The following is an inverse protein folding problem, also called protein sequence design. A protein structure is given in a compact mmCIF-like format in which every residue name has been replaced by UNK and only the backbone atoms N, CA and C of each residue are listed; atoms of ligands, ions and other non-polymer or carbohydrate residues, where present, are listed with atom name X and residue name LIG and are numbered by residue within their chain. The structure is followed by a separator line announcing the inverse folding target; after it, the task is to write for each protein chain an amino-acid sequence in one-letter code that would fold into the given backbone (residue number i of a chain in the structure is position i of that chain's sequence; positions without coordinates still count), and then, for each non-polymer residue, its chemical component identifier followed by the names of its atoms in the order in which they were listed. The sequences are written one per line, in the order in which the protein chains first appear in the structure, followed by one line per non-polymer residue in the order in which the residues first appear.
data_IF_819647376901
#
_entry.id   IF_819647376901
#
_cell.length_a   1.000
_cell.length_b   1.000
_cell.length_c   1.000
_cell.angle_alpha   90.00
_cell.angle_beta   90.00
_cell.angle_gamma   90.00
#
_symmetry.space_group_name_H-M   'P 1'
#
loop_
_entity.id
_entity.type
_entity.pdbx_description
1 polymer ?
#
# COMPACT_ATOMS: atom_id res chain seq x y z
N UNK A 1 39.94 28.58 55.13
CA UNK A 1 38.95 28.18 53.92
C UNK A 1 38.80 28.52 53.02
N UNK A 2 39.42 27.64 51.86
CA UNK A 2 39.47 27.81 50.70
C UNK A 2 38.18 26.83 49.90
N UNK A 3 37.44 27.54 49.03
CA UNK A 3 36.30 26.88 48.81
C UNK A 3 36.67 26.12 47.17
N UNK A 4 36.68 25.29 46.93
CA UNK A 4 37.51 24.78 45.79
C UNK A 4 36.02 24.85 44.71
N UNK A 5 35.93 25.57 43.92
CA UNK A 5 35.05 25.33 42.31
C UNK A 5 34.87 23.86 41.91
N UNK A 6 34.10 23.02 41.46
CA UNK A 6 34.35 21.85 40.88
C UNK A 6 33.43 22.60 39.86
N UNK A 7 34.30 22.50 38.81
CA UNK A 7 33.57 22.67 37.16
C UNK A 7 33.05 21.04 36.93
N UNK A 8 31.80 21.17 36.35
CA UNK A 8 31.14 20.05 35.85
C UNK A 8 31.54 20.47 34.63
N UNK A 9 32.12 19.63 33.46
CA UNK A 9 32.26 19.20 32.40
C UNK A 9 30.76 18.69 32.05
N UNK A 10 29.48 18.89 31.60
CA UNK A 10 28.76 17.86 30.76
C UNK A 10 29.20 17.34 28.88
N UNK A 11 29.99 16.32 28.95
CA UNK A 11 29.86 15.75 27.89
C UNK A 11 28.22 15.35 27.20
N UNK A 12 28.09 15.93 26.33
CA UNK A 12 26.90 15.64 25.36
C UNK A 12 27.69 15.15 24.67
N UNK A 13 27.30 13.56 25.13
CA UNK A 13 27.08 12.25 24.40
C UNK A 13 25.91 12.11 23.10
N UNK A 14 26.01 12.87 22.10
CA UNK A 14 24.74 13.15 20.87
C UNK A 14 24.89 11.43 20.50
N UNK A 15 23.53 11.29 21.41
CA UNK A 15 22.76 9.66 20.90
C UNK A 15 22.14 10.08 19.72
N UNK A 16 22.45 9.60 18.95
CA UNK A 16 21.91 9.67 17.56
C UNK A 16 20.56 8.22 17.50
N UNK A 17 19.41 8.50 17.89
CA UNK A 17 18.14 7.89 17.81
C UNK A 17 18.15 7.64 16.79
N UNK A 18 18.62 6.76 16.09
CA UNK A 18 18.18 6.40 14.80
C UNK A 18 16.39 6.18 15.03
N UNK A 19 15.23 6.69 14.43
CA UNK A 19 14.40 6.23 15.08
C UNK A 19 13.92 5.38 13.51
N UNK A 20 14.35 4.21 13.42
CA UNK A 20 14.02 3.08 12.79
C UNK A 20 12.43 2.77 13.20
N UNK A 21 11.57 2.98 12.33
CA UNK A 21 10.06 2.55 12.42
C UNK A 21 9.59 1.80 13.47
N UNK A 22 8.63 2.05 14.35
CA UNK A 22 8.18 0.74 15.17
C UNK A 22 7.42 0.21 14.41
N UNK A 23 7.41 -0.14 13.51
CA UNK A 23 6.91 -1.36 12.87
C UNK A 23 6.53 -2.79 13.55
N UNK A 24 6.50 -2.52 14.65
CA UNK A 24 6.14 -3.97 15.62
C UNK A 24 5.69 -3.74 16.61
N UNK A 25 4.31 -4.70 16.37
CA UNK A 25 3.60 -4.32 17.25
C UNK A 25 2.13 -3.60 17.15
N UNK A 26 1.58 -4.27 15.84
CA UNK A 26 0.02 -4.19 15.95
C UNK A 26 -0.37 -5.66 15.58
N UNK A 27 0.42 -6.68 15.77
CA UNK A 27 -0.39 -7.88 16.26
C UNK A 27 -1.03 -7.98 17.29
N UNK A 28 -2.03 -7.13 17.20
CA UNK A 28 -3.27 -7.39 18.02
C UNK A 28 -4.91 -7.69 17.88
N UNK A 29 -4.61 -8.59 16.58
CA UNK A 29 -5.92 -9.57 16.70
C UNK A 29 -5.73 -11.03 16.63
N UNK A 30 -6.02 -11.50 17.40
CA UNK A 30 -6.28 -13.24 17.64
C UNK A 30 -7.30 -13.12 16.39
N UNK A 31 -6.53 -14.02 15.94
CA UNK A 31 -7.44 -14.62 14.32
C UNK A 31 -8.17 -15.08 14.59
N UNK A 32 -8.97 -14.98 15.45
CA UNK A 32 -10.64 -16.24 15.16
C UNK A 32 -11.61 -15.55 13.66
N UNK A 33 -10.99 -16.06 12.42
CA UNK A 33 -12.27 -16.42 11.42
C UNK A 33 -12.68 -15.16 10.76
N UNK A 34 -11.24 -14.56 9.87
CA UNK A 34 -11.54 -14.12 8.44
C UNK A 34 -11.14 -15.79 7.25
N UNK A 35 -11.36 -16.09 6.39
CA UNK A 35 -10.84 -16.81 5.64
C UNK A 35 -9.70 -16.06 5.40
N UNK A 36 -8.08 -17.41 5.28
CA UNK A 36 -7.17 -16.61 4.30
C UNK A 36 -6.58 -18.33 3.62
N UNK A 37 -6.56 -17.79 2.61
CA UNK A 37 -6.80 -19.34 1.52
C UNK A 37 -5.68 -19.80 1.73
N UNK A 38 -5.13 -21.30 1.71
CA UNK A 38 -4.53 -22.08 1.28
C UNK A 38 -4.25 -22.26 -0.41
N UNK A 39 -2.31 -21.73 -0.44
CA UNK A 39 -2.18 -21.59 -1.73
C UNK A 39 -2.14 -22.98 -2.67
N UNK A 40 -3.42 -22.49 -3.47
CA UNK A 40 -3.97 -24.14 -3.96
C UNK A 40 -4.42 -22.88 -6.03
N UNK A 41 -2.96 -23.12 -6.73
CA UNK A 41 -3.31 -22.54 -8.06
C UNK A 41 -4.65 -23.64 -8.67
N UNK A 42 -5.54 -22.49 -8.77
CA UNK A 42 -7.02 -22.99 -10.31
C UNK A 42 -7.16 -21.55 -10.82
N UNK A 43 -6.83 -21.12 -11.60
CA UNK A 43 -6.85 -19.60 -12.34
C UNK A 43 -8.18 -20.20 -13.05
N UNK A 44 -9.14 -19.98 -12.86
CA UNK A 44 -10.05 -19.54 -14.01
C UNK A 44 -10.77 -18.29 -12.91
N UNK A 45 -11.16 -17.37 -14.58
CA UNK A 45 -11.68 -16.56 -14.35
C UNK A 45 -12.97 -16.20 -13.90
N UNK A 46 -13.47 -16.08 -12.53
CA UNK A 46 -14.36 -16.23 -12.10
C UNK A 46 -15.33 -15.21 -11.82
N UNK A 47 -16.48 -15.17 -12.08
CA UNK A 47 -17.45 -13.85 -11.85
C UNK A 47 -17.25 -12.85 -10.56
N UNK A 48 -17.20 -11.54 -10.42
CA UNK A 48 -16.40 -10.60 -9.66
C UNK A 48 -18.08 -11.19 -8.24
N UNK A 49 -17.95 -11.16 -7.04
CA UNK A 49 -19.11 -11.12 -6.16
C UNK A 49 -19.35 -9.39 -5.34
N UNK A 50 -18.65 -8.90 -6.26
CA UNK A 50 -18.71 -7.41 -6.15
C UNK A 50 -18.90 -6.64 -7.07
N UNK A 51 -19.91 -5.62 -7.42
CA UNK A 51 -19.86 -4.61 -8.62
C UNK A 51 -19.08 -3.55 -7.83
N UNK A 52 -17.92 -2.97 -8.42
CA UNK A 52 -16.50 -2.38 -8.77
C UNK A 52 -16.80 -1.42 -9.02
N UNK A 53 -18.30 -1.10 -10.05
CA UNK A 53 -18.05 0.06 -11.52
C UNK A 53 -18.57 1.47 -11.04
N UNK A 54 -18.94 1.67 -9.79
CA UNK A 54 -19.20 2.70 -8.58
C UNK A 54 -17.90 3.56 -8.39
N UNK A 55 -17.30 2.81 -8.22
CA UNK A 55 -15.78 3.03 -8.09
C UNK A 55 -14.75 2.99 -9.11
N UNK A 56 -14.83 2.35 -10.19
CA UNK A 56 -14.59 2.81 -10.96
C UNK A 56 -14.61 4.08 -12.11
N UNK A 57 -16.01 3.83 -12.01
CA UNK A 57 -16.36 5.59 -12.60
C UNK A 57 -15.54 6.88 -11.91
N UNK A 58 -15.80 6.47 -10.16
CA UNK A 58 -14.86 7.77 -9.56
C UNK A 58 -13.57 7.72 -9.88
N UNK A 59 -12.81 6.86 -10.13
CA UNK A 59 -11.36 6.45 -10.02
C UNK A 59 -11.28 6.95 -11.53
N UNK A 60 -11.76 6.67 -12.38
CA UNK A 60 -11.51 7.38 -14.15
C UNK A 60 -12.18 8.92 -14.09
N UNK A 61 -12.95 9.64 -12.95
CA UNK A 61 -13.49 10.95 -12.64
C UNK A 61 -12.44 11.93 -12.60
N UNK A 62 -11.60 10.74 -10.94
CA UNK A 62 -10.75 11.95 -10.43
C UNK A 62 -9.13 11.16 -10.10
N UNK A 63 -8.95 10.71 -10.93
CA UNK A 63 -7.38 10.24 -10.79
C UNK A 63 -6.67 9.87 -12.56
N UNK A 64 -5.61 10.80 -12.60
CA UNK A 64 -4.87 11.03 -13.88
C UNK A 64 -4.31 9.73 -13.83
N UNK A 65 -3.79 9.76 -15.20
CA UNK A 65 -2.71 8.40 -15.50
C UNK A 65 -1.69 8.14 -15.17
N UNK A 66 -0.85 9.39 -13.81
CA UNK A 66 -0.18 9.83 -13.34
C UNK A 66 -0.57 9.20 -11.83
N UNK A 67 -1.49 8.98 -11.77
CA UNK A 67 -2.21 8.27 -10.39
C UNK A 67 -2.29 9.58 -9.26
N UNK A 68 -2.44 10.86 -9.53
CA UNK A 68 -2.74 11.85 -8.52
C UNK A 68 -4.16 12.21 -8.82
N UNK A 69 -4.14 12.37 -7.57
CA UNK A 69 -5.87 12.23 -7.41
C UNK A 69 -6.53 14.09 -7.17
N UNK A 70 -7.57 13.93 -7.63
CA UNK A 70 -8.69 15.49 -7.56
C UNK A 70 -9.29 15.08 -6.23
N UNK A 71 -8.79 15.42 -5.11
CA UNK A 71 -9.32 15.41 -3.99
C UNK A 71 -10.42 16.63 -3.51
N UNK A 72 -10.21 17.52 -4.45
CA UNK A 72 -11.37 18.38 -4.58
C UNK A 72 -12.84 17.34 -5.24
N UNK A 73 -12.31 17.35 -6.42
CA UNK A 73 -13.37 16.73 -7.12
C UNK A 73 -14.16 15.73 -6.30
N UNK A 74 -13.25 14.43 -5.63
CA UNK A 74 -13.90 13.71 -4.99
C UNK A 74 -14.76 13.89 -4.17
N UNK A 75 -14.49 15.56 -3.42
CA UNK A 75 -15.01 15.82 -2.36
C UNK A 75 -16.53 16.05 -2.49
N UNK A 76 -16.68 16.29 -4.04
CA UNK A 76 -17.91 16.89 -4.46
C UNK A 76 -18.68 15.65 -4.69
N UNK A 77 -18.23 14.75 -5.05
CA UNK A 77 -18.70 13.23 -5.55
C UNK A 77 -18.96 12.90 -4.52
N UNK A 78 -18.67 12.74 -2.63
CA UNK A 78 -18.74 12.68 -1.36
C UNK A 78 -19.96 11.20 -1.59
N UNK A 79 -20.87 11.85 -2.45
CA UNK A 79 -22.38 11.33 -1.92
C UNK A 79 -22.14 9.81 -2.74
N UNK A 80 -21.33 9.39 -4.04
CA UNK A 80 -21.03 8.35 -4.76
C UNK A 80 -19.99 7.69 -4.04
N UNK A 81 -18.60 8.27 -3.27
CA UNK A 81 -18.46 7.18 -2.35
C UNK A 81 -18.54 6.27 -1.65
N UNK A 82 -19.18 7.26 -0.51
CA UNK A 82 -20.11 6.81 0.54
C UNK A 82 -20.97 5.72 0.05
N UNK A 83 -21.98 5.45 -0.81
CA UNK A 83 -22.77 4.56 -1.27
C UNK A 83 -21.61 3.61 -1.86
N UNK A 84 -20.72 3.62 -2.37
CA UNK A 84 -19.65 2.15 -2.72
C UNK A 84 -19.14 1.75 -1.83
N UNK A 85 -18.46 2.61 -0.24
CA UNK A 85 -18.25 2.41 0.81
C UNK A 85 -18.96 1.41 2.03
N UNK A 86 -20.18 2.27 1.36
CA UNK A 86 -21.49 1.10 2.09
C UNK A 86 -21.66 -0.12 1.77
N UNK A 87 -21.25 -0.27 0.36
CA UNK A 87 -21.84 -1.54 -0.24
C UNK A 87 -20.45 -2.49 0.30
N UNK A 88 -19.26 -2.13 -0.36
CA UNK A 88 -18.11 -2.89 0.55
C UNK A 88 -18.22 -3.22 1.68
N UNK A 89 -18.45 -2.34 2.77
CA UNK A 89 -18.96 -2.40 4.13
C UNK A 89 -19.88 -3.91 4.28
N UNK A 90 -21.20 -3.78 3.76
CA UNK A 90 -22.18 -5.16 3.94
C UNK A 90 -21.51 -6.53 2.96
N UNK A 91 -20.34 -6.15 2.46
CA UNK A 91 -19.58 -7.67 2.25
C UNK A 91 -19.07 -8.27 3.21
N UNK A 92 -19.28 -9.79 3.08
CA UNK A 92 -18.33 -10.69 4.32
C UNK A 92 -17.68 -12.04 3.22
N UNK A 93 -16.54 -11.50 2.76
CA UNK A 93 -15.60 -12.21 1.95
C UNK A 93 -15.52 -13.87 3.16
N UNK A 94 -16.14 -14.85 2.67
CA UNK A 94 -16.04 -16.02 3.39
C UNK A 94 -14.95 -17.13 2.47
N UNK A 95 -14.92 -18.48 3.08
CA UNK A 95 -14.37 -19.22 2.06
C UNK A 95 -14.79 -19.86 0.92
N UNK A 96 -16.48 -19.17 0.02
CA UNK A 96 -16.37 -19.72 -1.18
C UNK A 96 -16.28 -18.34 -2.08
N UNK A 97 -15.22 -17.80 -1.57
CA UNK A 97 -14.20 -16.56 -2.40
C UNK A 97 -13.04 -17.25 -2.77
N UNK A 98 -12.75 -17.21 -3.76
CA UNK A 98 -11.38 -17.37 -4.53
C UNK A 98 -10.53 -16.61 -4.27
N UNK A 99 -9.09 -17.00 -3.98
CA UNK A 99 -7.78 -15.76 -3.90
C UNK A 99 -7.88 -14.27 -5.02
N UNK A 100 -8.48 -14.64 -6.38
CA UNK A 100 -8.87 -13.42 -6.99
C UNK A 100 -9.67 -12.11 -6.92
N UNK A 101 -10.80 -13.38 -6.50
CA UNK A 101 -12.10 -11.94 -5.51
C UNK A 101 -11.92 -11.43 -4.08
N UNK A 102 -10.51 -12.45 -3.45
CA UNK A 102 -10.11 -12.06 -2.10
C UNK A 102 -9.50 -10.58 -2.51
N UNK A 103 -8.09 -10.75 -3.37
CA UNK A 103 -7.56 -9.39 -3.90
C UNK A 103 -7.95 -8.47 -4.66
N UNK A 104 -8.94 -8.63 -5.42
CA UNK A 104 -10.01 -7.68 -6.15
C UNK A 104 -10.45 -6.79 -4.42
N UNK A 105 -11.23 -7.59 -3.94
CA UNK A 105 -12.33 -6.95 -2.97
C UNK A 105 -11.12 -6.30 -1.93
N UNK A 106 -10.13 -6.74 -1.43
CA UNK A 106 -9.41 -6.06 -0.21
C UNK A 106 -8.22 -4.77 -1.16
N UNK A 107 -7.89 -5.02 -2.09
CA UNK A 107 -7.18 -3.89 -2.86
C UNK A 107 -8.06 -2.52 -2.95
N UNK A 108 -9.30 -2.80 -3.62
CA UNK A 108 -10.44 -1.49 -3.94
C UNK A 108 -10.62 -1.20 -2.06
N UNK A 109 -11.00 -1.73 -1.15
CA UNK A 109 -11.23 -1.70 -0.42
C UNK A 109 -9.98 -0.91 0.60
N UNK A 110 -8.47 -1.25 0.68
CA UNK A 110 -8.12 -0.27 0.60
C UNK A 110 -7.85 1.20 0.19
N UNK A 111 -7.57 0.69 -1.27
CA UNK A 111 -7.74 2.29 -1.76
C UNK A 111 -8.82 3.24 -1.33
N UNK A 112 -10.21 2.84 -1.57
CA UNK A 112 -11.49 3.22 -1.41
C UNK A 112 -11.23 4.01 0.20
N UNK A 113 -10.77 3.35 0.52
CA UNK A 113 -11.10 4.01 2.31
C UNK A 113 -9.71 4.84 2.83
N UNK A 114 -8.90 4.36 1.96
CA UNK A 114 -7.52 5.82 1.70
C UNK A 114 -7.51 6.88 1.33
N UNK A 115 -8.40 6.88 0.55
CA UNK A 115 -9.14 8.34 -0.34
C UNK A 115 -9.99 9.00 0.57
N UNK A 116 -11.13 8.26 1.15
CA UNK A 116 -11.94 8.43 2.39
C UNK A 116 -11.23 8.87 3.63
N UNK A 117 -10.17 8.68 3.98
CA UNK A 117 -9.37 9.05 4.96
C UNK A 117 -8.83 10.20 4.58
N UNK A 118 -8.59 10.53 3.72
CA UNK A 118 -7.97 12.00 3.34
C UNK A 118 -8.96 12.58 3.22
N UNK A 119 -10.21 12.40 2.28
CA UNK A 119 -11.21 13.25 2.69
C UNK A 119 -11.84 14.02 3.63
N UNK A 120 -12.03 13.03 4.98
CA UNK A 120 -12.20 13.15 6.14
C UNK A 120 -11.43 14.43 6.33
N UNK A 121 -10.11 14.53 7.01
CA UNK A 121 -8.53 15.23 6.95
C UNK A 121 -8.34 16.11 5.90
N UNK A 122 -9.26 16.42 5.02
CA UNK A 122 -8.78 17.60 3.72
C UNK A 122 -9.28 18.89 4.66
N UNK A 123 -8.74 19.82 4.54
CA UNK A 123 -6.88 19.59 3.31
C UNK A 123 -5.84 19.07 4.24
N UNK A 124 -5.34 18.31 4.03
CA UNK A 124 -3.55 17.35 4.66
C UNK A 124 -3.03 17.73 3.55
N UNK A 125 -1.76 18.05 4.10
CA UNK A 125 -0.32 17.64 3.34
C UNK A 125 0.65 16.05 3.24
N UNK A 126 0.01 15.14 3.63
CA UNK A 126 0.50 14.05 3.68
C UNK A 126 -0.30 13.15 4.75
N UNK A 127 -0.64 11.95 4.43
CA UNK A 127 -1.32 11.04 5.11
C UNK A 127 -0.62 10.91 6.57
N UNK A 128 0.61 11.23 6.85
CA UNK A 128 1.25 10.77 8.05
C UNK A 128 1.22 12.16 8.87
N UNK A 129 0.59 12.82 8.78
CA UNK A 129 -0.28 14.09 9.43
C UNK A 129 -1.56 13.92 10.13
N UNK A 130 -2.15 12.39 9.71
CA UNK A 130 -3.27 12.22 10.32
C UNK A 130 -2.77 10.69 11.45
N UNK A 131 -3.51 10.93 12.70
CA UNK A 131 -3.11 9.99 13.72
C UNK A 131 -3.85 9.06 13.06
N UNK A 132 -2.99 8.04 13.66
CA UNK A 132 -3.54 6.49 13.38
C UNK A 132 -4.08 6.47 11.93
N UNK A 133 -3.66 6.90 10.94
CA UNK A 133 -3.83 6.55 9.48
C UNK A 133 -4.17 4.71 9.12
N UNK A 134 -2.95 3.96 10.22
CA UNK A 134 -2.82 2.87 9.94
C UNK A 134 -3.34 1.90 10.57
N UNK A 135 -3.50 2.64 12.00
CA UNK A 135 -3.38 2.15 13.17
C UNK A 135 -4.69 2.23 13.40
N UNK A 136 -5.59 2.97 13.64
CA UNK A 136 -6.87 3.38 13.71
C UNK A 136 -8.32 2.50 13.00
N UNK A 137 -8.88 1.84 13.91
CA UNK A 137 -9.69 0.98 13.38
C UNK A 137 -11.22 2.02 12.53
N UNK A 138 -11.40 2.20 11.96
CA UNK A 138 -12.40 2.79 10.94
C UNK A 138 -12.96 1.81 9.48
N UNK A 139 -12.23 1.32 8.88
CA UNK A 139 -12.79 0.52 7.58
C UNK A 139 -14.14 -0.93 8.14
N UNK A 140 -15.00 -0.77 7.68
CA UNK A 140 -16.54 -1.27 7.82
C UNK A 140 -16.02 -2.77 6.96
N UNK A 141 -16.38 -3.89 7.51
CA UNK A 141 -16.61 -5.03 7.22
C UNK A 141 -17.78 -5.97 7.82
N UNK A 142 -18.70 -6.07 7.67
CA UNK A 142 -19.90 -6.03 8.33
C UNK A 142 -20.07 -5.78 9.07
N UNK A 143 -19.95 -6.25 10.50
CA UNK A 143 -19.89 -6.43 12.50
C UNK A 143 -18.34 -5.41 12.89
N UNK A 144 -17.53 -5.67 11.77
CA UNK A 144 -16.15 -5.72 12.23
C UNK A 144 -15.55 -4.19 11.97
N UNK A 145 -14.74 -3.57 12.51
CA UNK A 145 -13.96 -2.61 12.19
C UNK A 145 -11.95 -2.54 11.94
N UNK A 146 -11.68 -2.87 11.13
CA UNK A 146 -10.42 -2.93 10.43
C UNK A 146 -9.75 -1.69 10.42
N UNK A 147 -8.40 -1.24 10.57
CA UNK A 147 -7.44 -0.51 9.77
C UNK A 147 -6.89 -0.51 8.97
N UNK A 148 -6.47 0.57 8.13
CA UNK A 148 -5.41 0.41 6.81
C UNK A 148 -4.59 -0.70 6.86
N UNK A 149 -3.89 -0.60 7.70
CA UNK A 149 -2.85 -1.51 8.17
C UNK A 149 -2.79 -2.92 8.56
N UNK A 150 -4.18 -3.75 8.97
CA UNK A 150 -4.79 -4.58 8.89
C UNK A 150 -5.22 -4.93 7.92
N UNK A 151 -6.23 -4.49 7.10
CA UNK A 151 -6.02 -4.75 5.70
C UNK A 151 -4.50 -5.22 4.73
N UNK A 152 -3.60 -4.17 4.97
CA UNK A 152 -2.38 -4.82 4.16
C UNK A 152 -2.05 -6.59 4.92
N UNK A 153 -1.41 -5.98 6.26
CA UNK A 153 -1.00 -7.02 6.64
C UNK A 153 -1.27 -8.05 7.60
N UNK A 154 -2.44 -7.98 7.82
CA UNK A 154 -2.97 -9.25 7.97
C UNK A 154 -4.17 -9.79 7.03
N UNK A 155 -4.59 -9.49 5.95
CA UNK A 155 -5.22 -10.18 4.99
C UNK A 155 -4.50 -10.22 3.81
N UNK A 156 -3.96 -9.01 3.14
CA UNK A 156 -3.39 -8.75 1.58
C UNK A 156 -1.86 -9.67 1.52
N UNK A 157 -1.35 -9.30 2.13
CA UNK A 157 0.21 -9.72 2.35
C UNK A 157 0.21 -11.51 3.10
N UNK A 158 -1.05 -12.12 3.67
CA UNK A 158 -1.24 -13.42 3.77
C UNK A 158 -1.51 -14.11 2.41
N UNK A 159 -1.51 -13.69 1.45
CA UNK A 159 -2.30 -14.15 -0.37
C UNK A 159 -0.76 -14.35 -0.85
N UNK A 160 0.27 -14.59 -0.17
CA UNK A 160 1.33 -14.11 -0.67
C UNK A 160 2.12 -14.13 -2.30
N UNK A 161 1.07 -12.55 -2.20
CA UNK A 161 0.71 -11.82 -3.38
C UNK A 161 1.89 -10.47 -3.47
N UNK A 162 3.33 -10.68 -4.06
CA UNK A 162 4.15 -9.48 -3.93
C UNK A 162 3.91 -8.38 -4.49
N UNK A 163 2.77 -8.55 -5.86
CA UNK A 163 2.79 -7.27 -6.40
C UNK A 163 1.52 -6.45 -5.87
N UNK A 164 1.30 -6.65 -4.46
CA UNK A 164 0.26 -6.02 -3.87
C UNK A 164 0.95 -5.24 -3.36
N UNK A 165 1.71 -4.56 -2.91
CA UNK A 165 2.54 -3.77 -2.72
C UNK A 165 2.88 -2.74 -4.12
N UNK A 166 2.33 -2.95 -5.44
CA UNK A 166 2.32 -1.65 -6.26
C UNK A 166 0.58 -1.77 -6.55
N UNK A 167 -0.27 -2.09 -6.36
CA UNK A 167 -1.72 -2.34 -6.36
C UNK A 167 -2.61 -1.32 -4.91
N UNK A 168 -2.11 -1.33 -3.67
CA UNK A 168 -2.31 -0.35 -3.16
C UNK A 168 -1.99 0.50 -3.18
N UNK A 169 -2.83 1.99 -2.71
CA UNK A 169 -1.97 3.17 -2.92
C UNK A 169 -2.21 4.15 -1.64
N UNK A 170 -1.07 4.54 -0.68
CA UNK A 170 -1.10 5.01 0.50
C UNK A 170 -0.89 6.99 0.27
N UNK A 171 -1.61 7.25 -0.68
CA UNK A 171 -2.23 8.77 -0.99
C UNK A 171 -0.59 9.46 -0.82
N UNK A 172 0.29 9.23 -1.10
CA UNK A 172 1.74 9.60 -1.20
C UNK A 172 2.44 9.82 -2.86
N UNK A 173 3.35 10.54 -2.56
CA UNK A 173 3.91 11.23 -4.19
C UNK A 173 5.35 9.68 -4.73
N UNK A 174 5.67 9.43 -3.42
CA UNK A 174 6.07 8.07 -3.65
C UNK A 174 5.59 6.92 -3.79
N UNK A 175 4.42 6.35 -3.44
CA UNK A 175 3.54 5.65 -3.85
C UNK A 175 3.47 5.22 -5.16
N UNK A 176 3.18 3.75 -5.16
CA UNK A 176 2.80 3.66 -6.49
C UNK A 176 1.26 4.15 -7.15
N UNK A 177 1.13 4.19 -7.92
CA UNK A 177 -0.42 5.08 -8.92
C UNK A 177 -1.54 4.22 -8.40
N UNK A 178 -2.31 4.90 -7.69
CA UNK A 178 -3.66 4.86 -7.60
C UNK A 178 -3.99 4.75 -9.64
N UNK A 179 -4.47 3.21 -9.69
CA UNK A 179 -4.63 3.30 -11.36
C UNK A 179 -6.35 3.69 -11.82
N UNK A 180 -6.90 4.18 -12.47
CA UNK A 180 -7.33 5.02 -13.27
C UNK A 180 -8.62 4.00 -12.83
N UNK A 181 -8.70 2.72 -12.70
CA UNK A 181 -9.64 1.40 -13.27
C UNK A 181 -10.16 1.07 -11.56
N UNK A 182 -11.13 0.13 -11.29
CA UNK A 182 -11.43 -0.67 -9.95
C UNK A 182 -10.64 -1.94 -10.79
N UNK A 183 -9.92 -2.56 -9.08
CA UNK A 183 -9.62 -4.14 -9.72
C UNK A 183 -10.81 -5.15 -9.43
N UNK A 184 -11.19 -5.84 -10.35
CA UNK A 184 -11.64 -6.90 -10.54
C UNK A 184 -11.31 -8.33 -10.60
N UNK A 185 -11.97 -9.49 -10.28
CA UNK A 185 -11.01 -10.97 -10.31
C UNK A 185 -11.21 -11.39 -11.46
N UNK A 186 -11.45 -11.40 -12.05
CA UNK A 186 -11.68 -11.11 -13.99
C UNK A 186 -10.39 -11.11 -14.48
N UNK A 187 -9.81 -9.71 -14.07
CA UNK A 187 -8.87 -9.21 -14.55
C UNK A 187 -8.11 -8.89 -13.35
N UNK A 188 -7.85 -9.37 -12.07
CA UNK A 188 -6.67 -9.22 -11.19
C UNK A 188 -5.34 -9.40 -11.68
N UNK A 189 -5.48 -10.35 -12.41
CA UNK A 189 -3.73 -11.08 -12.63
C UNK A 189 -2.75 -10.01 -13.60
N UNK A 190 -3.76 -9.29 -15.05
CA UNK A 190 -3.72 -8.78 -15.56
C UNK A 190 -3.20 -7.48 -15.07
N UNK A 191 -3.91 -6.98 -13.75
CA UNK A 191 -3.97 -5.53 -13.41
C UNK A 191 -2.58 -5.62 -12.76
N UNK A 192 -2.52 -6.57 -11.85
CA UNK A 192 -1.24 -7.03 -10.96
C UNK A 192 0.22 -6.54 -11.96
N UNK A 193 0.31 -7.46 -13.19
CA UNK A 193 0.87 -7.48 -13.68
C UNK A 193 1.75 -6.22 -14.69
N UNK A 194 0.44 -5.38 -14.68
CA UNK A 194 0.52 -3.86 -15.34
C UNK A 194 0.96 -3.07 -13.81
N UNK A 195 0.40 -2.99 -13.19
CA UNK A 195 0.88 -2.11 -11.85
C UNK A 195 2.43 -2.46 -11.37
N UNK A 196 3.34 -3.52 -11.31
CA UNK A 196 4.17 -4.09 -11.07
C UNK A 196 5.26 -3.70 -12.51
N UNK A 197 5.18 -3.94 -13.31
CA UNK A 197 5.63 -3.17 -14.80
C UNK A 197 5.84 -2.08 -15.46
N UNK A 198 4.82 -1.04 -14.62
CA UNK A 198 4.70 0.09 -14.74
C UNK A 198 5.49 0.74 -13.36
N UNK A 199 5.55 0.41 -12.14
CA UNK A 199 5.97 0.54 -11.03
C UNK A 199 7.55 0.39 -11.35
N UNK A 200 8.23 -0.74 -11.21
CA UNK A 200 9.33 -1.24 -11.95
C UNK A 200 10.31 -0.02 -12.62
N UNK A 201 9.51 -0.02 -13.63
CA UNK A 201 10.48 1.10 -14.78
C UNK A 201 9.55 2.51 -14.88
N UNK A 202 9.34 3.01 -13.74
CA UNK A 202 9.28 4.51 -13.55
C UNK A 202 9.81 4.88 -13.04
N UNK A 203 9.52 5.97 -12.92
CA UNK A 203 10.57 7.29 -11.97
C UNK A 203 10.75 6.97 -10.83
N UNK A 204 10.22 6.35 -10.05
CA UNK A 204 10.26 5.63 -8.78
C UNK A 204 11.62 4.58 -8.16
N UNK A 205 12.36 4.61 -9.89
CA UNK A 205 12.99 3.27 -9.67
C UNK A 205 14.86 3.85 -10.62
N UNK A 206 15.77 4.16 -9.99
CA UNK A 206 17.11 4.10 -11.24
C UNK A 206 17.44 2.88 -11.52
N UNK A 207 17.52 2.48 -12.49
CA UNK A 207 17.78 0.47 -12.82
C UNK A 207 18.80 0.77 -13.78
N UNK A 208 19.92 0.37 -13.44
CA UNK A 208 20.83 0.08 -14.61
C UNK A 208 21.59 -1.35 -14.62
N UNK A 209 22.38 -2.14 -15.33
CA UNK A 209 23.15 -2.91 -15.29
C UNK A 209 23.75 -3.51 -13.90
N UNK A 210 24.50 -2.59 -13.26
CA UNK A 210 25.49 -2.67 -12.15
C UNK A 210 25.00 -2.12 -11.07
N UNK A 211 23.78 -1.16 -10.62
CA UNK A 211 23.81 -0.13 -9.77
C UNK A 211 22.39 0.26 -10.17
N UNK A 212 21.45 0.06 -8.79
CA UNK A 212 19.93 0.61 -8.04
C UNK A 212 20.03 1.33 -7.30
N UNK A 213 18.99 2.37 -7.64
CA UNK A 213 18.65 3.27 -6.76
C UNK A 213 16.85 3.14 -6.46
N UNK A 214 16.54 1.87 -5.53
CA UNK A 214 14.94 1.29 -5.54
C UNK A 214 14.45 2.20 -4.77
N UNK A 215 13.01 2.66 -4.95
CA UNK A 215 11.62 2.96 -3.81
C UNK A 215 12.10 1.99 -2.78
N UNK A 216 12.01 2.79 -1.81
CA UNK A 216 11.90 2.31 -0.35
C UNK A 216 11.12 1.72 -0.22
N UNK A 217 9.92 0.94 -1.15
CA UNK A 217 9.00 0.30 -0.81
C UNK A 217 10.08 -1.27 -0.74
N UNK A 218 10.86 -1.74 -1.56
CA UNK A 218 11.35 -2.55 -1.79
C UNK A 218 12.67 -2.76 -0.29
N UNK A 219 12.99 -1.89 0.27
CA UNK A 219 13.36 -2.02 1.53
C UNK A 219 12.33 -2.99 2.38
N UNK A 220 11.55 -1.93 2.62
CA UNK A 220 10.25 -2.05 3.72
C UNK A 220 10.00 -3.45 3.94
N UNK A 221 9.22 -3.78 2.69
CA UNK A 221 8.80 -5.00 1.85
C UNK A 221 9.48 -6.35 1.46
N UNK A 222 11.06 -6.14 1.48
CA UNK A 222 12.07 -6.73 1.28
C UNK A 222 11.66 -8.21 0.92
N UNK A 223 11.04 -8.94 2.59
CA UNK A 223 10.80 -10.44 2.48
C UNK A 223 10.06 -10.83 1.49
N UNK A 224 8.90 -10.18 0.97
CA UNK A 224 7.87 -10.91 0.95
C UNK A 224 7.94 -10.38 -1.06
N UNK A 225 9.16 -9.66 -1.00
CA UNK A 225 9.75 -9.90 -2.55
C UNK A 225 10.57 -11.22 -2.65
N UNK A 226 11.31 -11.85 -1.91
CA UNK A 226 12.79 -12.44 -1.63
C UNK A 226 12.34 -13.87 -0.67
N UNK A 227 11.16 -14.10 -1.08
CA UNK A 227 10.43 -15.81 -0.53
C UNK A 227 10.68 -16.61 -1.81
N UNK A 228 11.01 -16.29 -2.82
CA UNK A 228 11.47 -17.48 -3.78
C UNK A 228 12.93 -17.14 -4.63
N UNK A 229 13.49 -16.11 -4.17
CA UNK A 229 14.63 -16.10 -4.87
C UNK A 229 14.93 -14.83 -4.41
N UNK A 230 16.11 -13.65 -4.62
CA UNK A 230 16.88 -12.87 -4.47
C UNK A 230 15.73 -11.26 -4.97
N UNK A 231 15.92 -10.21 -4.53
CA UNK A 231 15.36 -9.12 -4.84
C UNK A 231 15.35 -9.08 -6.65
N UNK A 232 17.04 -8.78 -6.72
CA UNK A 232 17.49 -8.87 -8.06
C UNK A 232 16.84 -9.60 -8.99
N UNK A 233 16.54 -10.93 -8.54
CA UNK A 233 15.66 -11.60 -9.39
C UNK A 233 14.16 -11.79 -9.81
N UNK A 234 13.46 -11.23 -8.64
CA UNK A 234 12.27 -10.48 -8.77
C UNK A 234 12.12 -9.02 -9.80
N UNK A 235 13.23 -8.40 -9.75
CA UNK A 235 13.25 -7.47 -10.40
C UNK A 235 13.65 -7.25 -11.84
N UNK A 236 13.97 -8.64 -11.99
CA UNK A 236 14.28 -8.96 -13.06
C UNK A 236 13.03 -9.57 -14.14
N UNK A 237 12.27 -9.93 -13.32
CA UNK A 237 10.59 -10.32 -14.03
C UNK A 237 10.32 -9.63 -14.74
N UNK A 238 10.38 -8.08 -14.51
CA UNK A 238 9.86 -7.24 -15.20
C UNK A 238 10.41 -5.82 -15.53
N UNK A 239 11.72 -5.68 -15.05
CA UNK A 239 12.67 -4.51 -15.82
C UNK A 239 13.09 -4.76 -16.85
N UNK A 240 13.20 -3.62 -17.59
CA UNK A 240 13.31 -3.22 -19.20
C UNK A 240 15.28 -3.66 -19.15
N UNK A 241 16.08 -3.01 -18.38
CA UNK A 241 17.25 -3.42 -18.16
C UNK A 241 17.33 -4.72 -17.55
N UNK A 242 18.10 -5.29 -18.20
CA UNK A 242 18.82 -6.63 -17.74
C UNK A 242 19.63 -6.57 -16.36
N UNK A 243 19.76 -7.07 -15.37
CA UNK A 243 20.55 -6.37 -13.87
C UNK A 243 21.00 -7.38 -13.42
N UNK A 244 22.09 -7.33 -13.15
CA UNK A 244 23.55 -8.55 -12.89
C UNK A 244 23.22 -8.79 -11.69
N UNK A 245 23.46 -9.90 -11.14
CA UNK A 245 23.43 -10.79 -9.89
C UNK A 245 23.73 -10.03 -8.63
N UNK A 246 25.24 -9.66 -8.83
CA UNK A 246 25.82 -8.78 -7.89
C UNK A 246 25.75 -7.20 -8.09
N UNK A 247 24.69 -6.55 -8.56
CA UNK A 247 24.63 -5.29 -9.01
C UNK A 247 24.28 -4.66 -7.45
N UNK A 248 25.12 -3.23 -7.08
CA UNK A 248 24.31 -2.57 -6.07
C UNK A 248 22.86 -2.26 -5.84
N UNK A 249 22.32 -2.38 -4.53
CA UNK A 249 21.39 -1.72 -4.37
C UNK A 249 21.31 -0.86 -3.21
N UNK A 250 20.57 0.56 -4.05
CA UNK A 250 20.25 1.74 -2.90
C UNK A 250 19.14 2.09 -2.85
N UNK A 251 18.84 2.80 -1.84
CA UNK A 251 17.60 3.07 -1.89
C UNK A 251 17.11 4.67 -2.04
N UNK A 252 15.92 5.19 -2.58
CA UNK A 252 15.75 6.56 -3.10
C UNK A 252 14.59 7.00 -1.30
N UNK A 253 15.07 8.62 -1.55
CA UNK A 253 14.21 8.94 -0.21
C UNK A 253 12.70 8.90 -0.59
N UNK A 254 11.97 8.75 0.51
CA UNK A 254 10.12 8.94 0.13
C UNK A 254 9.56 9.87 0.03
N UNK A 255 8.53 10.38 -0.73
CA UNK A 255 8.90 11.65 -0.66
C UNK A 255 6.83 11.49 -0.01
N UNK A 256 6.25 11.64 0.81
CA UNK A 256 5.61 11.60 1.97
C UNK A 256 3.97 12.77 1.61
N UNK A 257 4.34 13.85 0.72
CA UNK A 257 3.78 14.92 0.71
C UNK A 257 2.32 14.18 -0.22
N UNK A 258 1.11 14.46 -0.53
CA UNK A 258 -0.12 14.17 -0.72
C UNK A 258 -0.28 13.97 -2.39
N UNK A 259 -0.30 12.75 -3.31
CA UNK A 259 -0.83 12.79 -4.48
C UNK A 259 -1.43 13.68 -5.17
N UNK A 260 -1.96 15.11 -4.70
CA UNK A 260 -2.85 16.02 -5.39
C UNK A 260 -2.40 16.05 -6.72
N UNK A 261 -3.94 16.08 -7.33
CA UNK A 261 -4.18 16.43 -8.78
C UNK A 261 -3.54 17.78 -8.93
N UNK A 262 -2.60 18.83 -9.68
CA UNK A 262 -2.78 20.36 -9.56
C UNK A 262 -3.58 21.04 -10.01
#
# INVERSE_FOLDING_TARGET
MKKVFLSFLILVSGAFICQSCNLISSAGFNSKGLPTPDSANTSAAAEDKVDHSGWDQLLKKHVDDDGMVDYKGFQKDRPALDKYLKMLSSMKPDDTWNRDQLLAYYINLYNAYTVDLILRNYPTKSIKDISGAWTKEFVKIGNKEISLGAIENSLLRKMDEPRIHFAINCASISCPKLINEAYTSENIEKQLEKATNEFINSDKNEISASQLKLSSIFDWYKNDFTENGSLIEYINQYSEVKINSNAKVDYKNYDWNLNEAK
#
